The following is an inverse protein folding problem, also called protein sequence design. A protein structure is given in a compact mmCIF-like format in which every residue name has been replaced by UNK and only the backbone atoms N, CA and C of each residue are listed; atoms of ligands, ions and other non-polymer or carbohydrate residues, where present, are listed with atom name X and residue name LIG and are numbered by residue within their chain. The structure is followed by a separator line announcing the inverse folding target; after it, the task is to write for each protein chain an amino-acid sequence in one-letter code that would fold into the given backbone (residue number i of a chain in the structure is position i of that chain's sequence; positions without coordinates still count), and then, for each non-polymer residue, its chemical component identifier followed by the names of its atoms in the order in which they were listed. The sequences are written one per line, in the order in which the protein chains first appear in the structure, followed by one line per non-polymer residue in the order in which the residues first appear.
data_IF_935664529117
#
_entry.id   IF_935664529117
#
_cell.length_a   1.000
_cell.length_b   1.000
_cell.length_c   1.000
_cell.angle_alpha   90.00
_cell.angle_beta   90.00
_cell.angle_gamma   90.00
#
_symmetry.space_group_name_H-M   'P 1'
#
loop_
_entity.id
_entity.type
_entity.pdbx_description
1 polymer ?
#
# COMPACT_ATOMS: atom_id res chain seq x y z
N UNK A 1 12.95 -12.24 -0.47
CA UNK A 1 12.23 -11.69 -0.80
C UNK A 1 12.65 -10.27 -1.45
N UNK A 2 13.08 -9.70 -2.15
CA UNK A 2 13.42 -8.39 -1.88
C UNK A 2 12.11 -7.30 -1.82
N UNK A 3 12.07 -7.08 -0.56
CA UNK A 3 10.61 -5.92 -0.16
C UNK A 3 10.98 -4.62 -1.06
N UNK A 4 12.17 -3.93 -1.02
CA UNK A 4 12.91 -2.71 -1.64
C UNK A 4 11.68 -3.05 -3.38
N UNK A 5 12.27 -3.91 -3.43
CA UNK A 5 11.69 -3.87 -5.14
C UNK A 5 10.03 -4.43 -5.43
N UNK A 6 9.63 -4.75 -4.30
CA UNK A 6 8.23 -4.98 -4.37
C UNK A 6 7.43 -3.42 -4.16
N UNK A 7 8.09 -3.17 -3.51
CA UNK A 7 7.35 -1.04 -2.90
C UNK A 7 7.70 -0.44 -4.02
N UNK A 8 8.85 -0.37 -5.04
CA UNK A 8 9.04 -0.25 -6.14
C UNK A 8 8.36 0.27 -7.09
N UNK A 9 8.11 -1.50 -7.21
CA UNK A 9 7.06 -1.99 -8.52
C UNK A 9 5.81 -1.53 -7.98
N UNK A 10 5.64 -1.37 -7.05
CA UNK A 10 3.88 -0.71 -6.68
C UNK A 10 3.47 0.52 -7.06
N UNK A 11 4.76 1.18 -6.21
CA UNK A 11 4.62 2.80 -6.39
C UNK A 11 4.53 3.32 -7.67
N UNK A 12 5.60 2.17 -8.87
CA UNK A 12 5.75 2.69 -10.24
C UNK A 12 3.79 2.46 -10.80
N UNK A 13 3.26 1.06 -10.62
CA UNK A 13 2.34 1.06 -10.95
C UNK A 13 1.01 1.88 -10.59
N UNK A 14 0.82 2.12 -9.41
CA UNK A 14 0.07 3.27 -8.82
C UNK A 14 0.44 4.55 -9.22
N UNK A 15 1.30 4.90 -9.51
CA UNK A 15 1.48 6.54 -10.10
C UNK A 15 1.19 6.33 -11.68
N UNK A 16 1.59 5.21 -12.17
CA UNK A 16 1.08 5.39 -13.71
C UNK A 16 -0.60 5.14 -13.86
N UNK A 17 -0.96 4.63 -12.82
CA UNK A 17 -2.59 4.40 -12.42
C UNK A 17 -3.20 6.11 -12.24
N UNK A 18 -2.66 6.52 -11.31
CA UNK A 18 -3.10 7.64 -10.85
C UNK A 18 -3.02 9.13 -12.51
N UNK A 19 -1.74 8.83 -12.78
CA UNK A 19 -1.61 9.43 -13.90
C UNK A 19 -2.53 9.28 -15.15
N UNK A 20 -2.85 8.22 -15.32
CA UNK A 20 -4.07 7.40 -16.23
C UNK A 20 -5.47 8.12 -16.23
N UNK A 21 -5.60 7.34 -15.26
CA UNK A 21 -7.02 8.12 -14.34
C UNK A 21 -6.43 8.35 -12.84
N UNK A 22 -6.98 9.81 -12.40
CA UNK A 22 -6.96 9.99 -11.13
C UNK A 22 -7.46 9.53 -10.09
N UNK A 23 -9.04 9.94 -10.15
CA UNK A 23 -9.72 9.35 -9.54
C UNK A 23 -10.23 7.85 -8.89
N UNK A 24 -9.71 6.77 -10.34
CA UNK A 24 -9.51 5.62 -10.61
C UNK A 24 -8.29 4.90 -9.16
N UNK A 25 -7.28 5.79 -9.82
CA UNK A 25 -5.90 5.36 -9.00
C UNK A 25 -5.69 5.66 -7.70
N UNK A 26 -6.10 6.40 -6.99
CA UNK A 26 -6.76 6.81 -6.02
C UNK A 26 -6.87 6.30 -5.10
N UNK A 27 -8.89 6.32 -5.86
CA UNK A 27 -9.60 4.93 -5.06
C UNK A 27 -8.80 3.41 -4.82
N UNK A 28 -8.59 2.95 -6.10
CA UNK A 28 -7.51 2.07 -6.12
C UNK A 28 -6.75 1.67 -5.04
N UNK A 29 -5.94 2.56 -5.04
CA UNK A 29 -4.79 2.91 -3.53
C UNK A 29 -5.46 2.78 -2.67
N UNK A 30 -6.10 3.54 -1.84
CA UNK A 30 -6.78 3.59 -0.41
C UNK A 30 -7.07 2.51 -0.27
N UNK A 31 -8.73 1.02 -1.10
CA UNK A 31 -9.24 0.64 -0.78
C UNK A 31 -7.76 -0.76 -0.55
N UNK A 32 -6.87 -0.68 -1.97
CA UNK A 32 -5.98 -1.84 -1.49
C UNK A 32 -4.83 -1.53 -0.18
N UNK A 33 -4.59 -0.50 -0.01
CA UNK A 33 -4.10 0.02 0.55
C UNK A 33 -4.43 0.07 2.39
N UNK A 34 -5.55 -0.03 3.02
CA UNK A 34 -6.33 -0.01 3.96
C UNK A 34 -6.73 -1.59 4.05
N UNK A 35 -6.95 -2.09 2.99
CA UNK A 35 -7.07 -3.51 2.88
C UNK A 35 -5.86 -3.92 3.53
N UNK A 36 -4.83 -3.59 3.19
CA UNK A 36 -3.82 -4.46 2.89
C UNK A 36 -3.16 -4.09 4.17
N UNK A 37 -3.20 -2.63 5.09
CA UNK A 37 -3.19 -2.76 6.59
C UNK A 37 -3.70 -3.46 7.56
N UNK A 38 -5.05 -3.12 7.32
CA UNK A 38 -6.17 -4.35 8.46
C UNK A 38 -5.88 -5.30 8.64
N UNK A 39 -5.34 -6.61 7.28
CA UNK A 39 -4.51 -7.83 7.53
C UNK A 39 -3.45 -7.64 8.19
N UNK A 40 -2.08 -7.08 7.51
CA UNK A 40 -0.86 -6.56 8.34
C UNK A 40 -1.43 -6.36 10.42
N UNK A 41 -2.20 -5.42 10.40
CA UNK A 41 -1.99 -4.94 11.93
C UNK A 41 -3.14 -6.36 12.41
N UNK A 42 -4.15 -7.06 12.05
CA UNK A 42 -4.53 -8.21 12.59
C UNK A 42 -3.61 -9.26 12.57
N UNK A 43 -3.07 -9.74 11.57
CA UNK A 43 -1.96 -10.12 11.63
C UNK A 43 -1.06 -10.32 12.62
N UNK A 44 -0.11 -9.32 13.19
CA UNK A 44 0.63 -8.58 13.69
C UNK A 44 -0.02 -8.72 15.24
N UNK A 45 -1.18 -8.71 15.55
CA UNK A 45 -1.79 -8.34 17.11
C UNK A 45 -2.04 -10.43 17.29
N UNK A 46 -2.46 -10.88 16.33
CA UNK A 46 -2.62 -12.08 16.69
C UNK A 46 -1.24 -12.87 16.76
N UNK A 47 -0.34 -12.64 16.18
CA UNK A 47 0.87 -13.38 16.38
C UNK A 47 1.91 -13.03 18.10
N UNK A 48 1.21 -11.41 18.30
CA UNK A 48 1.21 -11.26 19.74
C UNK A 48 0.73 -11.75 20.74
N UNK A 49 -0.09 -12.95 20.69
CA UNK A 49 -1.27 -13.50 21.51
C UNK A 49 -1.00 -14.80 21.64
N UNK A 50 -0.34 -15.42 20.55
CA UNK A 50 -0.10 -16.79 19.90
C UNK A 50 0.95 -16.67 18.77
N UNK A 51 2.25 -17.28 19.28
CA UNK A 51 3.30 -17.12 18.28
C UNK A 51 2.96 -18.05 17.00
N UNK A 52 2.53 -17.53 15.94
CA UNK A 52 1.92 -18.50 14.64
C UNK A 52 3.46 -19.03 13.86
N UNK A 53 3.27 -20.37 13.53
CA UNK A 53 4.40 -20.49 12.92
C UNK A 53 4.29 -19.47 11.22
N UNK A 54 3.77 -18.66 11.07
CA UNK A 54 3.52 -17.73 10.26
C UNK A 54 4.86 -17.15 9.53
N UNK A 55 5.06 -17.76 8.30
CA UNK A 55 6.77 -17.61 7.41
C UNK A 55 7.51 -15.68 7.83
N UNK A 56 7.93 -15.31 8.22
CA UNK A 56 8.51 -13.89 8.04
C UNK A 56 7.96 -13.29 6.44
N UNK A 57 8.15 -13.97 5.57
CA UNK A 57 7.90 -13.43 4.39
C UNK A 57 6.47 -12.88 3.67
N UNK A 58 5.40 -13.46 4.84
CA UNK A 58 4.35 -13.40 4.31
C UNK A 58 4.01 -11.75 5.24
N UNK A 59 4.49 -11.04 6.52
CA UNK A 59 4.53 -10.59 6.77
C UNK A 59 5.21 -9.26 5.68
N UNK A 60 6.19 -9.42 5.48
CA UNK A 60 7.07 -8.48 4.43
C UNK A 60 6.30 -8.98 3.06
N UNK A 61 5.51 -9.30 2.86
CA UNK A 61 4.55 -9.44 1.37
C UNK A 61 3.44 -8.38 1.94
N UNK A 62 2.76 -8.43 2.89
CA UNK A 62 1.77 -7.37 3.64
C UNK A 62 1.74 -6.34 4.27
N UNK A 63 2.93 -6.42 4.18
CA UNK A 63 3.83 -4.71 4.74
C UNK A 63 3.62 -3.90 3.19
N UNK A 64 4.64 -4.76 2.39
CA UNK A 64 5.15 -4.07 1.03
C UNK A 64 3.63 -3.57 0.07
N UNK A 65 2.41 -4.39 0.43
CA UNK A 65 0.76 -4.10 -0.33
C UNK A 65 0.56 -2.77 0.57
N UNK A 66 0.58 -2.48 1.44
CA UNK A 66 0.13 -1.09 1.82
C UNK A 66 1.13 0.05 2.20
N UNK A 67 1.75 -0.20 2.46
CA UNK A 67 3.61 0.67 1.77
C UNK A 67 3.57 0.87 0.41
N UNK A 68 3.09 0.35 -0.65
CA UNK A 68 3.39 1.01 -1.51
C UNK A 68 2.33 1.92 -1.94
N UNK A 69 1.21 1.10 -2.31
CA UNK A 69 0.25 2.24 -2.16
C UNK A 69 -0.13 3.72 -1.49
N UNK A 70 0.38 3.16 -0.12
CA UNK A 70 0.41 4.33 0.98
C UNK A 70 1.14 5.55 0.18
N UNK A 71 2.22 5.25 0.29
CA UNK A 71 3.54 6.12 -0.61
C UNK A 71 3.39 6.64 -2.05
N UNK A 72 2.80 5.64 -3.00
CA UNK A 72 2.32 6.18 -4.10
C UNK A 72 1.43 7.23 -3.62
N UNK A 73 -0.07 7.40 -2.96
CA UNK A 73 -0.79 8.18 -2.85
C UNK A 73 -0.47 9.52 -2.01
N UNK A 74 1.02 9.41 -1.24
CA UNK A 74 1.30 10.06 -0.53
C UNK A 74 2.15 11.23 -1.65
N UNK A 75 3.30 10.60 -2.32
CA UNK A 75 4.00 11.14 -3.48
C UNK A 75 2.94 11.75 -4.44
N UNK A 76 1.91 11.28 -4.91
CA UNK A 76 1.09 11.75 -6.34
C UNK A 76 0.25 13.25 -5.32
N UNK A 77 0.04 13.03 -4.38
CA UNK A 77 -0.39 14.24 -3.81
C UNK A 77 0.18 15.46 -3.72
N UNK A 78 1.43 15.02 -2.93
CA UNK A 78 2.62 16.23 -2.70
C UNK A 78 2.91 16.69 -3.95
N UNK A 79 3.14 16.09 -5.00
CA UNK A 79 3.17 16.20 -6.17
C UNK A 79 2.29 17.24 -7.13
N UNK A 80 0.96 16.89 -6.90
CA UNK A 80 0.33 17.71 -7.75
C UNK A 80 -0.60 18.46 -7.03
N UNK A 81 -0.05 19.12 -5.84
CA UNK A 81 -0.91 20.13 -4.80
C UNK A 81 -2.00 20.07 -4.35
N UNK A 82 -2.32 18.99 -3.97
CA UNK A 82 -3.93 18.49 -3.69
C UNK A 82 -4.47 17.00 -4.15
N UNK A 83 -5.45 17.14 -3.99
CA UNK A 83 -6.24 15.56 -3.92
C UNK A 83 -7.73 16.42 -5.18
N UNK A 84 -7.38 16.00 -6.59
CA UNK A 84 -7.52 16.69 -8.08
C UNK A 84 -9.37 16.45 -7.51
N UNK A 85 -9.75 15.70 -6.87
CA UNK A 85 -11.26 15.26 -7.38
C UNK A 85 -12.24 15.62 -6.25
N UNK A 86 -11.44 16.48 -5.45
CA UNK A 86 -11.73 17.40 -4.02
C UNK A 86 -11.93 18.44 -4.53
N UNK A 87 -11.30 19.07 -5.29
CA UNK A 87 -11.79 20.58 -6.06
C UNK A 87 -12.16 21.12 -7.15
#
# INVERSE_FOLDING_TARGET
MNLILMIIGQLIVYLLLMLFDEYFGQLLAMIVGAISLAVWAISHIVEWIEPSRVKRDYYQYMLSGWVGPALALALFILLRGGIGWMS
#
